data_IF_293996085629
#
_entry.id   IF_293996085629
#
_cell.length_a   1.000
_cell.length_b   1.000
_cell.length_c   1.000
_cell.angle_alpha   90.00
_cell.angle_beta   90.00
_cell.angle_gamma   90.00
#
_symmetry.space_group_name_H-M   'P 1'
#
loop_
_entity.id
_entity.type
_entity.pdbx_description
1 polymer ?
#
# COMPACT_ATOMS: atom_id res chain seq x y z
N UNK A 1 5.32 11.59 -21.19
CA UNK A 1 5.41 12.61 -20.97
C UNK A 1 6.76 13.11 -21.14
N UNK A 2 6.87 14.56 -20.72
CA UNK A 2 8.32 14.93 -20.86
C UNK A 2 8.72 15.59 -18.93
N UNK A 3 9.56 15.47 -18.45
CA UNK A 3 10.32 15.55 -17.08
C UNK A 3 9.47 17.41 -16.61
N UNK A 4 9.54 18.14 -17.48
CA UNK A 4 9.00 19.80 -17.26
C UNK A 4 7.67 18.85 -16.46
N UNK A 5 6.93 18.64 -18.30
CA UNK A 5 4.96 18.48 -17.39
C UNK A 5 5.01 17.40 -16.32
N UNK A 6 5.82 16.49 -16.20
CA UNK A 6 5.53 15.53 -15.06
C UNK A 6 5.82 16.53 -13.44
N UNK A 7 6.72 17.61 -13.32
CA UNK A 7 7.38 18.85 -12.51
C UNK A 7 6.10 19.43 -12.48
N UNK A 8 5.24 20.27 -13.37
CA UNK A 8 4.01 21.01 -13.44
C UNK A 8 3.05 20.31 -13.01
N UNK A 9 2.91 19.04 -13.32
CA UNK A 9 1.59 18.14 -12.65
C UNK A 9 1.68 17.67 -11.09
N UNK A 10 3.17 17.52 -10.60
CA UNK A 10 3.21 17.27 -9.41
C UNK A 10 2.99 18.37 -8.17
N UNK A 11 3.37 19.21 -8.89
CA UNK A 11 3.89 21.00 -8.10
C UNK A 11 2.61 21.45 -7.85
N UNK A 12 1.23 21.35 -8.92
CA UNK A 12 -0.03 21.60 -9.29
C UNK A 12 -0.85 20.55 -8.14
N UNK A 13 -0.36 19.13 -8.22
CA UNK A 13 -1.38 18.00 -7.62
C UNK A 13 -0.72 18.50 -5.86
N UNK A 14 0.30 18.61 -5.75
CA UNK A 14 0.57 19.25 -4.36
C UNK A 14 -0.01 20.38 -3.88
N UNK A 15 0.07 21.65 -4.60
CA UNK A 15 -0.39 23.19 -4.52
C UNK A 15 -1.54 22.52 -3.69
N UNK A 16 -2.86 22.02 -4.67
CA UNK A 16 -3.97 22.03 -3.96
C UNK A 16 -4.37 20.70 -3.08
N UNK A 17 -3.18 19.92 -3.07
CA UNK A 17 -3.64 19.02 -1.60
C UNK A 17 -2.97 19.82 -0.22
N UNK A 18 -2.03 20.77 -0.57
CA UNK A 18 -1.91 21.82 0.98
C UNK A 18 -3.12 22.50 0.85
N UNK A 19 -3.76 23.54 -0.10
CA UNK A 19 -4.75 24.13 -0.23
C UNK A 19 -5.81 23.13 0.69
N UNK A 20 -5.98 22.22 0.72
CA UNK A 20 -6.96 21.69 1.43
C UNK A 20 -6.80 20.85 3.02
N UNK A 21 -5.66 21.12 3.32
CA UNK A 21 -5.58 21.11 4.87
C UNK A 21 -5.80 22.19 5.66
N UNK A 22 -6.60 22.10 6.77
CA UNK A 22 -7.24 22.99 7.58
C UNK A 22 -6.46 23.18 8.41
N UNK A 23 -5.16 22.49 9.31
CA UNK A 23 -4.42 22.51 9.99
C UNK A 23 -3.06 23.01 9.71
N UNK A 24 -2.84 24.17 10.15
CA UNK A 24 -1.35 24.83 9.79
C UNK A 24 -0.62 23.76 9.97
N UNK A 25 -0.01 23.10 10.81
CA UNK A 25 0.94 22.81 11.69
C UNK A 25 1.20 21.39 10.65
N UNK A 26 0.07 20.47 10.31
CA UNK A 26 0.20 19.30 9.32
C UNK A 26 0.19 20.15 8.10
N UNK A 27 -0.22 21.23 7.48
CA UNK A 27 -0.01 21.82 6.36
C UNK A 27 1.40 21.93 6.08
N UNK A 28 2.12 22.79 7.11
CA UNK A 28 3.65 22.81 6.82
C UNK A 28 4.71 22.40 6.98
N UNK A 29 4.39 21.07 7.61
CA UNK A 29 5.23 20.08 7.53
C UNK A 29 4.90 19.03 6.21
N UNK A 30 3.55 18.65 5.83
CA UNK A 30 3.34 17.77 4.54
C UNK A 30 3.89 18.83 3.37
N UNK A 31 3.66 20.48 3.10
CA UNK A 31 4.46 21.35 1.85
C UNK A 31 6.15 21.05 2.35
N UNK A 32 6.59 21.01 3.16
CA UNK A 32 7.92 20.72 2.79
C UNK A 32 8.78 19.36 3.15
N UNK A 33 7.88 18.57 3.85
CA UNK A 33 8.35 16.81 3.93
C UNK A 33 8.03 15.90 2.87
N UNK A 34 7.49 16.41 1.91
CA UNK A 34 6.76 15.14 1.15
C UNK A 34 7.17 14.86 -0.54
N UNK A 35 6.91 13.59 -0.03
CA UNK A 35 7.49 12.66 -1.53
C UNK A 35 6.85 11.89 -2.22
N UNK A 36 6.47 12.06 -3.90
CA UNK A 36 5.90 11.26 -4.95
C UNK A 36 6.74 10.29 -5.37
N UNK A 37 6.44 8.96 -5.39
CA UNK A 37 7.26 7.91 -6.03
C UNK A 37 6.20 7.13 -6.66
N UNK A 38 6.79 5.85 -7.30
CA UNK A 38 5.84 4.72 -7.60
C UNK A 38 5.72 5.31 -9.01
N UNK A 39 4.63 3.90 -8.88
CA UNK A 39 3.73 3.95 -10.41
C UNK A 39 3.43 5.12 -10.81
N UNK A 40 3.31 6.09 -10.30
CA UNK A 40 2.14 7.22 -11.34
C UNK A 40 3.17 8.33 -12.09
N UNK A 41 4.45 8.16 -12.04
CA UNK A 41 5.86 8.32 -12.42
C UNK A 41 5.89 6.97 -13.94
N UNK A 42 5.87 6.20 -13.53
CA UNK A 42 6.00 5.10 -14.79
C UNK A 42 5.06 5.67 -16.10
N UNK A 43 3.81 5.63 -15.23
CA UNK A 43 2.57 5.80 -16.21
C UNK A 43 2.34 7.21 -16.88
N UNK A 44 3.26 8.38 -16.26
CA UNK A 44 2.83 9.75 -16.98
C UNK A 44 4.37 9.41 -17.81
N UNK A 45 5.27 8.78 -17.65
CA UNK A 45 6.53 8.63 -18.95
C UNK A 45 5.74 7.76 -20.07
N UNK A 46 4.99 6.50 -20.02
CA UNK A 46 4.50 5.71 -20.68
C UNK A 46 3.29 6.47 -21.45
N UNK A 47 2.57 7.61 -21.00
CA UNK A 47 1.57 8.42 -21.36
C UNK A 47 0.44 7.20 -21.02
N UNK A 48 0.70 6.54 -19.79
CA UNK A 48 -0.91 5.92 -19.52
C UNK A 48 -1.85 6.80 -18.61
N UNK A 49 -2.90 6.31 -17.77
CA UNK A 49 -3.77 7.38 -17.13
C UNK A 49 -3.20 6.66 -15.57
N UNK A 50 -3.24 7.68 -15.40
CA UNK A 50 -1.94 7.22 -13.43
C UNK A 50 -3.32 6.71 -12.63
N UNK A 51 -3.27 5.94 -12.09
CA UNK A 51 -4.24 5.31 -10.77
C UNK A 51 -4.17 5.82 -9.64
N UNK A 52 -3.49 5.89 -9.14
CA UNK A 52 -2.70 6.88 -7.80
C UNK A 52 -1.43 7.42 -7.66
N UNK A 53 -1.47 8.21 -6.62
CA UNK A 53 -0.32 9.17 -6.24
C UNK A 53 0.11 8.68 -5.02
N UNK A 54 1.53 7.45 -5.12
CA UNK A 54 1.50 7.52 -3.47
C UNK A 54 2.51 8.37 -3.12
N UNK A 55 2.19 9.44 -2.13
CA UNK A 55 2.96 10.39 -1.21
C UNK A 55 3.36 9.21 0.04
N UNK A 56 4.57 9.92 0.45
CA UNK A 56 5.59 9.66 1.90
C UNK A 56 6.29 10.70 2.08
N UNK A 57 6.85 10.73 3.26
CA UNK A 57 7.24 11.65 4.14
C UNK A 57 8.62 11.31 4.53
N UNK A 58 9.19 12.52 4.33
CA UNK A 58 10.93 12.71 4.51
C UNK A 58 11.05 12.20 5.90
N UNK A 59 10.24 12.52 6.96
CA UNK A 59 10.42 12.27 8.46
C UNK A 59 9.38 11.56 9.39
N UNK A 60 9.03 11.24 10.46
CA UNK A 60 8.21 10.99 11.46
C UNK A 60 7.30 11.61 11.37
N UNK A 61 7.76 12.77 12.11
CA UNK A 61 7.09 14.19 12.54
C UNK A 61 6.23 14.23 11.54
N UNK A 62 6.34 14.79 10.65
CA UNK A 62 5.09 14.39 9.50
C UNK A 62 4.16 13.42 8.76
N UNK A 63 5.07 12.22 9.57
CA UNK A 63 3.67 10.94 9.46
C UNK A 63 2.91 11.32 10.47
N UNK A 64 3.00 11.39 11.48
CA UNK A 64 2.42 11.45 12.81
C UNK A 64 1.26 12.44 12.77
N UNK A 65 1.85 13.97 12.27
CA UNK A 65 0.95 14.70 12.04
C UNK A 65 -0.06 14.25 10.73
N UNK A 66 -0.10 13.58 9.73
CA UNK A 66 -0.91 13.46 9.05
C UNK A 66 -1.62 12.52 9.21
N UNK A 67 -1.03 11.04 9.66
CA UNK A 67 -1.85 10.38 10.05
C UNK A 67 -3.05 11.33 11.29
N UNK A 68 -2.77 11.73 11.99
CA UNK A 68 -3.40 12.16 13.28
C UNK A 68 -4.50 13.12 12.63
N UNK A 69 -3.98 13.95 11.78
CA UNK A 69 -5.09 15.00 11.13
C UNK A 69 -6.00 14.50 10.13
N UNK A 70 -5.43 13.00 9.19
CA UNK A 70 -6.64 12.53 8.34
C UNK A 70 -7.41 11.78 8.88
N UNK A 71 -7.49 10.95 10.39
CA UNK A 71 -8.18 10.30 11.11
C UNK A 71 -8.52 10.65 11.79
N UNK A 72 -8.49 11.86 12.34
CA UNK A 72 -9.54 12.91 12.88
C UNK A 72 -10.77 13.46 12.01
N UNK A 73 -10.38 13.69 10.61
CA UNK A 73 -10.89 14.36 9.64
C UNK A 73 -12.08 13.31 9.07
N UNK A 74 -11.56 11.57 9.29
CA UNK A 74 -12.40 10.55 8.55
C UNK A 74 -13.24 10.72 9.82
N UNK A 75 -12.76 10.16 11.02
CA UNK A 75 -13.92 10.23 12.36
C UNK A 75 -14.82 11.12 12.41
N UNK A 76 -15.03 12.21 12.38
CA UNK A 76 -15.80 13.46 12.27
C UNK A 76 -16.59 13.24 10.88
N UNK A 77 -15.98 12.83 10.08
CA UNK A 77 -17.12 12.57 9.21
C UNK A 77 -18.02 11.44 9.21
N UNK A 78 -17.69 10.63 10.08
CA UNK A 78 -18.01 9.33 10.13
C UNK A 78 -18.67 9.21 11.92
N UNK A 79 -19.68 9.92 12.70
CA UNK A 79 -19.72 10.77 14.17
C UNK A 79 -20.61 8.98 14.99
N UNK A 80 -20.95 8.56 13.72
CA UNK A 80 -21.80 7.10 14.06
C UNK A 80 -21.12 6.05 13.78
N UNK A 81 -19.88 5.68 13.34
CA UNK A 81 -19.36 4.61 13.36
C UNK A 81 -18.78 3.81 14.97
N UNK A 82 -19.21 2.54 15.16
CA UNK A 82 -19.33 2.08 16.28
C UNK A 82 -17.94 1.83 16.89
N UNK A 83 -16.88 1.79 16.23
CA UNK A 83 -15.57 1.63 15.95
C UNK A 83 -14.60 2.56 15.01
N UNK A 84 -13.92 3.80 15.78
CA UNK A 84 -12.75 4.72 15.68
C UNK A 84 -11.52 4.69 15.02
N UNK A 85 -11.92 4.21 13.77
CA UNK A 85 -9.92 4.36 14.01
C UNK A 85 -8.81 5.26 14.87
N UNK A 86 -7.79 5.06 15.15
CA UNK A 86 -7.22 5.64 16.24
C UNK A 86 -5.49 5.10 15.03
N UNK A 87 -4.61 6.17 15.60
CA UNK A 87 -3.35 6.58 14.83
C UNK A 87 -2.36 5.45 16.54
N UNK A 88 -1.68 4.77 16.17
CA UNK A 88 -0.72 4.70 17.39
C UNK A 88 0.69 4.55 16.70
N UNK A 89 1.55 5.13 17.76
CA UNK A 89 2.77 5.53 17.25
C UNK A 89 3.42 4.28 18.10
N UNK A 90 4.79 3.23 17.39
CA UNK A 90 5.38 3.08 18.03
C UNK A 90 6.99 3.39 17.29
N UNK A 91 8.06 2.48 18.20
CA UNK A 91 9.32 2.99 18.50
C UNK A 91 10.09 3.50 17.21
N UNK A 92 9.33 2.62 16.20
CA UNK A 92 10.22 2.57 14.70
C UNK A 92 8.61 3.27 13.44
N UNK A 93 7.80 3.13 13.66
CA UNK A 93 6.30 3.14 12.87
C UNK A 93 5.45 3.85 13.64
N UNK A 94 4.71 4.36 12.51
CA UNK A 94 3.64 4.72 12.51
C UNK A 94 2.22 3.61 12.44
N UNK A 95 1.11 3.44 12.52
CA UNK A 95 0.02 2.83 11.95
C UNK A 95 -0.84 2.78 12.82
N UNK A 96 -2.23 2.98 12.05
CA UNK A 96 -3.62 3.66 12.25
C UNK A 96 -4.15 2.05 12.68
N UNK A 97 -4.79 1.68 13.89
CA UNK A 97 -5.57 0.41 14.40
C UNK A 97 -7.47 0.94 14.40
N UNK A 98 -8.16 -0.14 13.78
CA UNK A 98 -9.37 0.02 14.04
C UNK A 98 -9.72 -0.97 15.29
N UNK A 99 -9.59 -0.70 16.57
CA UNK A 99 -10.01 -1.32 17.80
C UNK A 99 -11.36 -2.06 17.44
N UNK A 100 -11.48 -3.07 17.64
CA UNK A 100 -13.05 -3.75 17.70
C UNK A 100 -13.46 -4.04 19.47
N UNK A 101 -14.29 -3.38 19.73
CA UNK A 101 -14.85 -3.25 21.20
C UNK A 101 -15.09 -4.82 21.72
N UNK A 102 -13.55 -5.52 22.32
CA UNK A 102 -14.58 -7.09 22.28
C UNK A 102 -15.70 -7.74 22.40
N UNK A 103 -15.77 -8.58 21.81
CA UNK A 103 -16.78 -9.68 21.66
C UNK A 103 -16.70 -10.34 22.81
N UNK A 104 -16.74 -10.28 24.45
CA UNK A 104 -16.71 -11.09 25.45
C UNK A 104 -18.10 -11.90 24.93
N UNK A 105 -18.75 -12.23 24.17
CA UNK A 105 -19.99 -13.25 24.37
C UNK A 105 -20.21 -14.40 22.80
N UNK A 106 -20.51 -15.56 24.02
CA UNK A 106 -20.84 -16.52 23.04
C UNK A 106 -20.88 -16.69 21.83
N UNK A 107 -20.91 -17.09 20.55
CA UNK A 107 -21.61 -17.67 19.57
C UNK A 107 -22.22 -16.29 18.48
N UNK A 108 -21.43 -15.41 17.63
CA UNK A 108 -21.29 -14.15 16.43
C UNK A 108 -20.18 -13.72 16.14
N UNK A 109 -19.55 -14.63 15.21
CA UNK A 109 -18.08 -14.41 14.66
C UNK A 109 -18.70 -13.59 13.30
N UNK A 110 -18.87 -12.28 13.94
CA UNK A 110 -19.08 -11.09 12.81
C UNK A 110 -17.74 -10.74 11.94
N UNK A 111 -17.63 -10.82 11.08
CA UNK A 111 -16.65 -11.16 9.54
C UNK A 111 -16.08 -9.83 9.80
N UNK A 112 -14.76 -9.34 10.37
CA UNK A 112 -13.98 -8.33 10.25
C UNK A 112 -13.02 -8.66 9.03
N UNK A 113 -13.34 -7.88 7.81
CA UNK A 113 -13.08 -7.66 6.95
C UNK A 113 -12.07 -6.21 6.99
N UNK A 114 -10.32 -6.71 7.15
CA UNK A 114 -9.20 -5.96 6.43
C UNK A 114 -9.09 -5.38 4.98
N UNK A 115 -9.53 -4.57 5.14
CA UNK A 115 -10.00 -4.37 3.66
C UNK A 115 -8.65 -3.54 2.67
N UNK A 116 -7.38 -4.28 3.02
CA UNK A 116 -6.38 -4.55 2.41
C UNK A 116 -6.76 -5.66 0.78
N UNK A 117 -7.96 -5.47 0.21
CA UNK A 117 -8.76 -6.45 -0.23
C UNK A 117 -8.95 -6.22 -1.81
N UNK A 118 -8.04 -5.66 -2.16
CA UNK A 118 -8.60 -5.43 -3.97
C UNK A 118 -7.48 -5.19 -4.92
N UNK A 119 -7.53 -6.55 -5.17
CA UNK A 119 -6.31 -6.30 -6.82
C UNK A 119 -7.14 -5.70 -7.35
N UNK A 120 -6.52 -4.72 -8.41
CA UNK A 120 -7.38 -4.28 -9.49
C UNK A 120 -7.15 -4.92 -10.35
N UNK A 121 -6.84 -6.21 -10.37
CA UNK A 121 -7.78 -7.21 -12.08
C UNK A 121 -8.82 -7.48 -11.00
N UNK A 122 -9.01 -8.49 -10.06
CA UNK A 122 -10.82 -8.32 -9.18
C UNK A 122 -11.26 -7.22 -8.53
N UNK A 123 -10.61 -6.19 -8.54
CA UNK A 123 -11.59 -5.33 -8.33
C UNK A 123 -13.09 -5.20 -9.23
N UNK A 124 -13.16 -5.62 -10.23
CA UNK A 124 -14.11 -4.92 -11.11
C UNK A 124 -15.33 -5.46 -10.50
N UNK A 125 -15.17 -6.75 -9.71
CA UNK A 125 -15.89 -7.88 -9.17
C UNK A 125 -16.81 -7.53 -8.15
N UNK A 126 -15.86 -7.02 -7.15
CA UNK A 126 -16.01 -6.56 -5.91
C UNK A 126 -16.70 -5.00 -5.39
N UNK A 127 -15.48 -4.50 -6.17
CA UNK A 127 -15.79 -2.78 -6.83
C UNK A 127 -17.02 -2.99 -6.92
N UNK A 128 -17.77 -3.51 -8.26
CA UNK A 128 -19.05 -3.27 -8.75
C UNK A 128 -20.03 -3.34 -7.35
N UNK A 129 -19.93 -4.02 -5.97
CA UNK A 129 -20.90 -3.67 -5.13
C UNK A 129 -20.95 -2.90 -4.03
N UNK A 130 -19.21 -2.29 -3.54
CA UNK A 130 -19.00 -1.40 -3.08
C UNK A 130 -18.91 0.25 -3.79
N UNK A 131 -19.09 0.11 -5.25
CA UNK A 131 -18.42 1.16 -6.08
C UNK A 131 -20.30 1.23 -7.15
N UNK A 132 -21.38 0.35 -7.26
CA UNK A 132 -22.46 0.44 -6.65
C UNK A 132 -22.75 1.69 -6.16
N UNK A 133 -22.47 1.23 -5.09
CA UNK A 133 -22.31 2.16 -3.93
C UNK A 133 -21.80 3.26 -3.52
N UNK A 134 -20.27 3.79 -4.66
CA UNK A 134 -19.92 4.92 -4.96
C UNK A 134 -19.72 5.50 -6.37
N UNK A 135 -20.47 5.25 -7.32
CA UNK A 135 -21.03 5.51 -8.77
C UNK A 135 -22.55 5.94 -8.49
N UNK A 136 -23.45 5.72 -7.44
CA UNK A 136 -24.59 6.01 -7.87
C UNK A 136 -25.08 7.52 -7.07
N UNK A 137 -23.47 7.60 -6.44
CA UNK A 137 -23.22 9.44 -5.98
C UNK A 137 -22.38 10.36 -7.05
N UNK A 138 -22.73 10.94 -7.75
CA UNK A 138 -22.14 11.84 -8.42
C UNK A 138 -20.85 12.36 -7.54
N UNK A 139 -19.79 12.01 -8.48
CA UNK A 139 -18.22 12.39 -7.22
C UNK A 139 -18.25 13.52 -7.81
N UNK A 140 -18.34 14.33 -8.24
CA UNK A 140 -18.71 15.91 -8.57
C UNK A 140 -19.05 16.79 -7.29
N UNK A 141 -19.42 16.79 -6.55
CA UNK A 141 -20.06 17.17 -5.27
C UNK A 141 -19.47 17.32 -4.04
N UNK A 142 -18.65 16.23 -3.98
CA UNK A 142 -17.59 15.76 -2.95
C UNK A 142 -16.56 16.45 -2.23
N UNK A 143 -16.33 16.91 -1.47
CA UNK A 143 -14.82 18.05 -0.96
C UNK A 143 -13.44 16.79 -1.59
N UNK A 144 -12.54 17.27 -2.56
CA UNK A 144 -11.75 16.98 -2.63
C UNK A 144 -10.66 16.51 -1.44
N UNK A 145 -9.90 15.43 -1.84
CA UNK A 145 -8.75 15.23 -0.92
C UNK A 145 -9.26 15.05 0.71
N UNK A 146 -10.54 14.43 0.53
CA UNK A 146 -10.93 14.08 1.58
C UNK A 146 -10.49 12.72 2.16
N UNK A 147 -10.65 11.96 3.05
CA UNK A 147 -9.82 10.67 3.66
C UNK A 147 -11.32 9.67 3.14
N UNK A 148 -10.94 8.78 1.40
CA UNK A 148 -11.80 7.92 1.30
C UNK A 148 -11.63 6.39 2.22
N UNK A 149 -10.38 5.88 2.44
CA UNK A 149 -10.38 4.46 2.95
C UNK A 149 -8.91 4.82 3.69
N UNK A 150 -8.63 3.45 5.15
CA UNK A 150 -7.31 3.55 5.98
C UNK A 150 -7.33 2.26 6.27
N UNK A 151 -6.38 1.91 6.25
CA UNK A 151 -5.44 0.68 6.03
C UNK A 151 -4.01 0.63 7.24
N UNK A 152 -3.88 0.27 8.01
CA UNK A 152 -2.93 0.07 8.99
C UNK A 152 -1.72 0.59 8.49
N UNK A 153 -1.11 0.77 7.10
CA UNK A 153 -0.16 1.13 6.93
C UNK A 153 -0.52 2.32 5.63
N UNK A 154 -1.59 2.65 5.29
CA UNK A 154 -1.80 4.02 4.53
C UNK A 154 -3.34 4.60 4.58
N UNK A 155 -3.39 5.99 4.18
CA UNK A 155 -4.47 6.81 4.13
C UNK A 155 -4.86 6.88 2.47
N UNK A 156 -5.79 6.52 1.98
CA UNK A 156 -6.03 6.77 0.68
C UNK A 156 -7.51 7.84 0.79
N UNK A 157 -7.16 8.77 -0.18
CA UNK A 157 -7.68 10.26 -0.51
C UNK A 157 -9.05 9.81 -1.57
N UNK A 158 -9.70 10.80 -1.54
CA UNK A 158 -10.19 11.29 -2.87
C UNK A 158 -8.90 11.79 -3.85
N UNK A 159 -9.23 11.58 -5.12
CA UNK A 159 -8.49 12.58 -6.24
C UNK A 159 -7.08 11.46 -6.26
N UNK A 160 -7.55 10.49 -6.23
CA UNK A 160 -6.40 9.16 -6.52
C UNK A 160 -5.04 9.85 -5.57
N UNK A 161 -4.67 10.05 -4.20
CA UNK A 161 -3.73 10.24 -3.56
C UNK A 161 -3.74 8.82 -2.32
N UNK A 162 -2.46 8.34 -2.36
CA UNK A 162 -2.50 7.55 -1.20
C UNK A 162 -1.40 7.89 -0.52
N UNK A 163 -1.29 8.20 0.84
CA UNK A 163 -0.32 8.59 1.64
C UNK A 163 -0.12 7.47 2.54
N UNK A 164 1.32 6.72 2.19
CA UNK A 164 1.85 5.71 2.81
C UNK A 164 2.47 6.47 4.31
N UNK A 165 2.09 5.48 5.38
CA UNK A 165 2.75 5.92 6.46
C UNK A 165 3.66 5.31 7.66
N UNK A 166 3.50 4.09 6.96
CA UNK A 166 4.30 2.79 6.72
C UNK A 166 5.74 3.09 7.40
N UNK A 167 6.47 4.11 6.19
CA UNK A 167 7.60 4.24 6.48
C UNK A 167 7.85 5.41 5.70
N UNK A 168 9.17 6.19 5.81
CA UNK A 168 9.66 7.58 6.16
C UNK A 168 10.73 7.73 6.24
N UNK A 169 11.18 8.86 5.57
CA UNK A 169 12.67 8.97 5.24
C UNK A 169 13.37 9.31 3.75
N UNK A 170 14.58 9.60 3.35
CA UNK A 170 15.36 9.95 2.33
C UNK A 170 14.71 8.85 1.21
N UNK A 171 14.23 9.39 -0.23
CA UNK A 171 14.19 8.55 -1.05
C UNK A 171 14.36 7.42 -1.13
N UNK A 172 15.82 7.24 -1.15
CA UNK A 172 16.53 5.88 -0.83
C UNK A 172 15.68 4.74 0.12
N UNK A 173 16.22 5.79 1.39
CA UNK A 173 15.21 4.53 2.55
C UNK A 173 13.85 4.33 2.07
N UNK A 174 13.54 4.90 1.69
CA UNK A 174 11.91 4.82 0.88
C UNK A 174 11.96 3.55 0.28
N UNK A 175 12.81 3.44 -0.59
CA UNK A 175 13.11 2.52 -2.45
C UNK A 175 13.36 1.38 -1.60
N UNK A 176 14.49 1.44 -0.46
CA UNK A 176 14.95 0.05 0.23
C UNK A 176 13.53 -0.86 0.37
N UNK A 177 12.17 -0.42 0.54
CA UNK A 177 10.79 -1.25 0.74
C UNK A 177 10.16 -1.97 -0.53
N UNK A 178 10.92 -1.04 -2.10
CA UNK A 178 10.65 -1.31 -3.50
C UNK A 178 11.36 -2.54 -3.40
N UNK A 179 10.53 -3.59 -4.37
CA UNK A 179 10.96 -4.65 -5.18
C UNK A 179 11.86 -4.18 -6.72
N UNK A 180 11.12 -3.33 -7.60
CA UNK A 180 11.82 -3.73 -9.09
C UNK A 180 11.80 -2.05 -9.04
N UNK A 181 13.19 -1.79 -9.71
CA UNK A 181 13.59 -0.37 -10.07
C UNK A 181 12.56 0.70 -11.19
N UNK A 182 12.40 -0.13 -11.87
CA UNK A 182 10.99 1.07 -12.51
C UNK A 182 10.45 1.85 -12.05
N UNK A 183 10.22 1.61 -10.43
CA UNK A 183 9.05 2.44 -9.42
C UNK A 183 10.11 3.59 -8.51
N UNK A 184 11.80 3.07 -9.01
CA UNK A 184 12.27 4.14 -7.77
C UNK A 184 12.79 5.78 -8.81
N UNK A 185 11.65 6.40 -9.63
CA UNK A 185 11.85 7.77 -9.94
C UNK A 185 10.95 8.46 -8.98
N UNK A 186 11.26 9.34 -8.69
CA UNK A 186 11.01 10.23 -7.19
C UNK A 186 11.05 11.67 -7.67
N UNK A 187 9.92 12.67 -7.15
CA UNK A 187 9.61 13.94 -6.53
C UNK A 187 9.87 14.40 -5.50
N UNK A 188 10.19 15.27 -4.92
CA UNK A 188 10.22 16.07 -3.96
C UNK A 188 9.66 17.59 -3.72
N UNK A 189 8.86 17.43 -2.89
CA UNK A 189 7.83 19.16 -2.44
C UNK A 189 9.06 20.30 -2.08
N UNK A 190 10.01 19.35 -1.33
CA UNK A 190 10.92 21.19 -0.79
C UNK A 190 11.65 22.33 -1.87
N UNK A 191 11.92 21.09 -2.90
CA UNK A 191 12.75 22.27 -4.07
C UNK A 191 11.68 21.49 -5.33
N UNK A 192 10.90 20.76 -5.44
CA UNK A 192 10.35 20.28 -6.65
C UNK A 192 10.97 19.93 -7.25
N UNK A 193 12.48 19.18 -7.12
CA UNK A 193 13.51 17.98 -7.86
C UNK A 193 12.81 16.81 -8.12
N UNK A 194 12.69 16.36 -9.45
CA UNK A 194 12.35 15.37 -10.15
C UNK A 194 13.65 14.34 -10.41
N UNK A 195 13.41 13.42 -9.76
CA UNK A 195 14.44 12.39 -10.12
C UNK A 195 13.88 11.16 -10.86
N UNK A 196 15.18 10.66 -12.11
CA UNK A 196 14.56 9.58 -12.93
C UNK A 196 15.90 8.82 -13.46
N UNK A 197 16.06 8.54 -12.39
CA UNK A 197 17.51 7.39 -12.45
C UNK A 197 17.28 6.49 -13.72
N UNK A 198 18.37 6.86 -14.37
CA UNK A 198 19.03 5.84 -15.66
C UNK A 198 18.64 4.45 -15.94
N UNK A 199 18.81 3.91 -14.77
CA UNK A 199 18.37 2.30 -14.78
C UNK A 199 16.79 2.21 -15.11
N UNK A 200 16.18 3.14 -13.83
CA UNK A 200 14.59 3.01 -14.43
C UNK A 200 13.92 3.22 -14.88
N UNK A 201 14.54 4.06 -16.08
CA UNK A 201 14.24 5.02 -17.11
C UNK A 201 14.04 3.63 -18.39
N UNK A 202 15.51 2.78 -18.06
CA UNK A 202 15.91 1.84 -19.54
C UNK A 202 14.97 0.71 -18.73
N UNK A 203 14.50 0.38 -17.83
CA UNK A 203 13.58 -0.76 -17.57
C UNK A 203 12.11 -0.50 -17.83
N UNK A 204 11.92 0.57 -17.75
CA UNK A 204 10.53 1.62 -18.21
C UNK A 204 10.38 0.96 -19.62
N UNK A 205 11.26 1.63 -20.32
CA UNK A 205 11.24 1.58 -21.87
C UNK A 205 11.25 0.30 -22.75
N UNK A 206 12.28 -0.55 -21.71
CA UNK A 206 12.55 -1.99 -22.14
C UNK A 206 11.41 -2.70 -21.85
N UNK A 207 10.31 -2.00 -20.65
CA UNK A 207 9.48 -2.94 -19.74
C UNK A 207 9.96 -4.23 -19.44
N UNK A 208 10.93 -4.22 -18.27
CA UNK A 208 11.97 -5.41 -18.31
C UNK A 208 11.87 -4.99 -16.55
N UNK A 209 10.98 -6.12 -15.50
CA UNK A 209 11.43 -5.90 -14.62
C UNK A 209 12.76 -6.64 -14.05
N UNK A 210 13.20 -4.93 -13.15
CA UNK A 210 14.66 -5.43 -12.64
C UNK A 210 14.45 -5.19 -11.17
N UNK A 211 14.33 -6.32 -10.30
CA UNK A 211 14.41 -6.22 -9.21
C UNK A 211 15.72 -5.98 -8.32
N UNK A 212 15.53 -5.19 -7.56
CA UNK A 212 16.36 -4.40 -6.64
C UNK A 212 16.38 -4.88 -5.28
N UNK A 213 15.55 -6.16 -5.00
CA UNK A 213 16.13 -6.28 -3.62
C UNK A 213 14.74 -6.38 -2.36
N UNK A 214 14.17 -6.70 -1.91
CA UNK A 214 12.78 -6.77 -1.02
C UNK A 214 13.16 -7.47 0.16
N UNK A 215 12.70 -6.42 1.28
CA UNK A 215 11.99 -6.95 2.37
C UNK A 215 10.89 -8.40 1.97
N UNK A 216 10.37 -8.28 1.10
CA UNK A 216 9.10 -8.99 0.71
C UNK A 216 9.22 -10.11 -0.40
N UNK A 217 10.31 -11.21 -0.47
CA UNK A 217 10.55 -11.42 -1.56
C UNK A 217 9.43 -12.52 -2.23
N UNK A 218 8.42 -12.93 -1.31
CA UNK A 218 7.09 -13.53 -1.38
C UNK A 218 5.98 -12.94 -2.65
N UNK A 219 5.95 -11.90 -1.73
CA UNK A 219 4.77 -10.56 -2.45
C UNK A 219 5.68 -10.22 -3.72
N UNK A 220 7.06 -10.04 -4.23
CA UNK A 220 7.48 -9.59 -4.93
C UNK A 220 7.43 -10.66 -6.32
N UNK A 221 7.66 -11.97 -5.92
CA UNK A 221 7.28 -13.10 -6.99
C UNK A 221 5.99 -13.00 -7.61
N UNK A 222 5.01 -12.85 -6.23
CA UNK A 222 3.69 -12.80 -7.04
C UNK A 222 3.17 -11.73 -7.71
N UNK A 223 3.94 -10.69 -7.48
CA UNK A 223 3.23 -8.85 -7.90
C UNK A 223 3.70 -9.19 -9.18
N UNK A 224 4.80 -10.31 -9.55
CA UNK A 224 5.45 -10.18 -11.15
C UNK A 224 4.15 -10.58 -12.38
N UNK A 225 2.75 -11.51 -11.63
CA UNK A 225 2.04 -11.95 -12.39
C UNK A 225 1.09 -10.81 -12.57
N UNK A 226 1.06 -9.64 -12.10
CA UNK A 226 0.51 -7.71 -12.70
C UNK A 226 1.15 -7.18 -13.32
N UNK A 227 2.54 -7.34 -13.93
CA UNK A 227 3.26 -6.86 -14.43
C UNK A 227 3.66 -7.60 -15.58
N UNK A 228 3.71 -8.62 -15.97
CA UNK A 228 3.19 -9.48 -16.84
C UNK A 228 2.10 -9.86 -17.64
N UNK A 229 0.96 -9.52 -16.80
CA UNK A 229 -0.56 -9.51 -17.62
C UNK A 229 -0.55 -7.47 -18.25
N UNK A 230 0.24 -6.74 -17.59
CA UNK A 230 0.72 -5.83 -18.24
C UNK A 230 1.79 -5.41 -19.51
N UNK A 231 2.04 -6.66 -19.88
CA UNK A 231 2.82 -6.79 -20.86
C UNK A 231 4.56 -6.42 -20.28
N UNK A 232 4.65 -6.32 -18.98
CA UNK A 232 6.05 -6.31 -18.45
C UNK A 232 6.48 -8.14 -18.71
N UNK A 233 7.79 -7.79 -18.93
CA UNK A 233 8.98 -9.20 -19.04
C UNK A 233 9.96 -9.74 -18.02
N UNK A 234 10.32 -10.78 -17.29
CA UNK A 234 11.16 -10.23 -16.53
C UNK A 234 11.66 -11.96 -16.68
N UNK A 235 13.72 -11.63 -16.66
CA UNK A 235 14.20 -13.22 -16.78
C UNK A 235 14.45 -13.74 -15.51
N UNK A 236 15.10 -15.06 -15.97
CA UNK A 236 14.64 -16.15 -14.88
C UNK A 236 15.56 -16.16 -13.92
N UNK A 237 16.76 -14.86 -13.68
CA UNK A 237 17.58 -14.50 -12.93
C UNK A 237 17.35 -13.59 -12.13
N UNK A 238 16.24 -12.85 -12.35
CA UNK A 238 15.41 -12.02 -11.41
C UNK A 238 14.62 -12.67 -10.60
N UNK A 239 13.98 -13.90 -10.82
CA UNK A 239 13.53 -14.86 -10.11
C UNK A 239 14.53 -15.45 -9.13
N UNK A 240 15.86 -15.82 -9.85
CA UNK A 240 16.67 -16.50 -8.68
C UNK A 240 16.87 -15.48 -7.72
N UNK A 241 17.13 -14.47 -7.93
CA UNK A 241 17.22 -13.84 -6.92
C UNK A 241 15.75 -13.34 -5.49
N UNK A 242 15.14 -13.66 -6.16
CA UNK A 242 14.15 -13.48 -5.43
C UNK A 242 13.96 -14.58 -4.35
N UNK A 243 14.28 -15.94 -5.19
CA UNK A 243 14.02 -17.28 -4.98
C UNK A 243 15.34 -17.14 -3.42
N UNK A 244 16.51 -16.73 -3.71
CA UNK A 244 17.76 -16.86 -2.60
C UNK A 244 17.07 -15.35 -1.63
N UNK A 245 16.48 -14.75 -1.71
CA UNK A 245 16.31 -13.83 -0.37
C UNK A 245 15.19 -14.45 0.10
N UNK A 246 14.22 -15.53 -0.72
CA UNK A 246 12.96 -15.89 0.15
C UNK A 246 13.46 -16.96 0.91
N UNK A 247 14.70 -18.09 0.33
CA UNK A 247 15.33 -19.22 1.42
C UNK A 247 15.79 -18.12 2.70
N UNK A 248 16.00 -17.28 3.05
CA UNK A 248 16.51 -16.80 4.16
C UNK A 248 15.41 -16.48 5.12
N UNK A 249 14.20 -16.64 5.04
CA UNK A 249 13.11 -16.40 5.77
C UNK A 249 12.56 -17.77 6.06
N UNK A 250 12.22 -17.73 7.19
CA UNK A 250 11.55 -18.65 8.02
C UNK A 250 9.79 -18.25 7.66
N UNK A 251 9.45 -19.16 6.65
CA UNK A 251 7.77 -19.38 6.50
C UNK A 251 6.81 -20.21 6.80
N UNK A 252 7.76 -20.56 7.49
CA UNK A 252 6.90 -21.60 8.91
C UNK A 252 6.67 -20.82 10.15
N UNK A 253 7.51 -19.62 10.47
CA UNK A 253 6.64 -18.54 11.30
C UNK A 253 5.65 -18.21 10.65
N UNK A 254 4.33 -18.15 11.16
CA UNK A 254 3.08 -17.61 10.66
C UNK A 254 3.33 -16.01 10.70
N UNK A 255 4.01 -15.28 11.54
CA UNK A 255 3.77 -13.82 11.50
C UNK A 255 4.95 -13.36 10.51
N UNK A 256 5.80 -14.33 9.80
CA UNK A 256 6.59 -13.79 8.61
C UNK A 256 5.99 -14.18 7.68
N UNK A 257 5.37 -15.66 7.48
CA UNK A 257 4.85 -15.58 6.48
C UNK A 257 3.32 -14.30 6.26
N UNK A 258 2.45 -14.18 7.00
CA UNK A 258 1.68 -13.12 7.04
C UNK A 258 2.27 -11.44 6.41
N UNK A 259 3.16 -11.65 7.09
CA UNK A 259 3.83 -10.40 6.67
C UNK A 259 4.31 -9.99 5.02
N UNK A 260 5.12 -11.32 4.77
CA UNK A 260 5.25 -11.72 3.30
C UNK A 260 3.84 -11.83 2.29
N UNK A 261 3.16 -11.62 2.47
CA UNK A 261 1.60 -11.66 2.11
C UNK A 261 0.68 -10.30 2.68
N UNK A 262 1.25 -9.19 3.00
CA UNK A 262 0.98 -8.03 3.37
C UNK A 262 0.33 -7.61 1.66
N UNK A 263 -0.48 -7.06 1.42
CA UNK A 263 -1.08 -6.21 0.09
C UNK A 263 -1.13 -7.62 -1.04
N UNK A 264 -0.71 -9.00 -0.81
CA UNK A 264 -1.33 -9.36 -1.60
C UNK A 264 -2.53 -10.17 -1.47
N UNK A 265 -3.23 -10.80 -2.95
CA UNK A 265 -4.49 -11.46 -2.99
C UNK A 265 -5.43 -11.80 -1.88
N UNK A 266 -6.30 -10.81 -1.46
CA UNK A 266 -6.16 -11.12 0.57
C UNK A 266 -6.98 -11.79 0.60
N UNK A 267 -8.15 -12.35 -0.07
CA UNK A 267 -9.23 -12.93 0.45
C UNK A 267 -8.66 -14.79 1.08
N UNK A 268 -7.76 -15.39 -0.13
CA UNK A 268 -7.71 -16.51 -0.25
C UNK A 268 -6.74 -16.87 1.13
N UNK A 269 -5.42 -15.57 0.43
CA UNK A 269 -4.03 -15.86 1.63
C UNK A 269 -4.39 -15.30 3.16
N UNK A 270 -6.11 -14.54 3.41
CA UNK A 270 -6.41 -14.64 4.76
C UNK A 270 -7.02 -15.46 5.20
N UNK A 271 -7.58 -16.37 4.30
CA UNK A 271 -8.46 -17.47 4.92
C UNK A 271 -7.10 -18.42 5.11
N UNK A 272 -6.14 -18.75 4.20
CA UNK A 272 -4.97 -19.85 4.91
C UNK A 272 -4.33 -18.86 6.18
N UNK A 273 -3.82 -17.48 6.43
CA UNK A 273 -3.85 -17.13 7.76
C UNK A 273 -4.21 -17.58 8.68
N UNK A 274 -5.97 -17.14 8.51
CA UNK A 274 -6.97 -17.47 9.92
C UNK A 274 -7.08 -18.90 10.00
N UNK A 275 -6.72 -19.98 8.93
CA UNK A 275 -6.80 -21.70 9.11
C UNK A 275 -5.81 -21.54 10.07
N UNK A 276 -4.36 -21.86 9.78
CA UNK A 276 -3.43 -21.32 10.15
C UNK A 276 -3.10 -21.12 12.02
N UNK A 277 -3.69 -19.75 12.29
CA UNK A 277 -3.96 -19.50 13.45
C UNK A 277 -4.83 -19.97 14.31
N UNK A 278 -6.14 -20.10 13.87
CA UNK A 278 -6.71 -21.27 14.46
C UNK A 278 -6.23 -22.15 14.60
N UNK A 279 -5.42 -23.24 14.03
CA UNK A 279 -5.33 -23.98 14.57
C UNK A 279 -3.34 -24.22 15.16
N UNK A 280 -2.83 -23.00 15.60
CA UNK A 280 -1.47 -23.01 16.84
C UNK A 280 -2.49 -22.62 17.97
N UNK A 281 -4.02 -21.85 17.70
CA UNK A 281 -4.38 -21.49 18.79
C UNK A 281 -5.29 -22.64 19.45
N UNK A 282 -5.23 -23.55 18.91
CA UNK A 282 -6.31 -25.49 19.43
C UNK A 282 -4.72 -25.86 19.81
N UNK A 283 -3.77 -26.02 19.44
CA UNK A 283 -2.61 -26.96 19.75
C UNK A 283 -1.45 -26.12 19.05
N UNK A 284 -0.90 -25.27 20.54
CA UNK A 284 0.55 -24.79 21.19
C UNK A 284 1.59 -25.50 20.73
N UNK A 285 1.82 -27.24 20.65
CA UNK A 285 3.18 -27.50 19.96
C UNK A 285 3.03 -27.95 17.93
N UNK A 286 1.38 -27.51 17.41
CA UNK A 286 1.81 -27.62 16.22
C UNK A 286 2.57 -26.71 15.72
N UNK A 287 3.26 -26.87 14.34
CA UNK A 287 4.18 -26.36 13.64
C UNK A 287 3.78 -26.65 12.08
N UNK A 288 3.66 -25.35 11.72
CA UNK A 288 3.75 -25.26 9.99
C UNK A 288 4.47 -25.81 8.99
N UNK A 289 4.06 -26.80 8.50
CA UNK A 289 4.92 -27.96 7.76
C UNK A 289 4.43 -27.24 5.95
N UNK A 290 5.76 -27.90 5.14
CA UNK A 290 5.02 -27.58 4.06
C UNK A 290 4.22 -28.12 3.26
N UNK A 291 3.97 -29.85 3.93
CA UNK A 291 2.90 -30.56 3.39
C UNK A 291 1.26 -29.93 4.00
N UNK A 292 1.11 -29.38 4.95
CA UNK A 292 0.20 -29.05 5.65
C UNK A 292 -0.79 -27.89 4.60
N UNK A 293 0.81 -26.70 4.96
CA UNK A 293 0.68 -25.44 3.75
C UNK A 293 -0.20 -25.86 2.00
N UNK A 294 0.36 -26.83 2.00
CA UNK A 294 -0.10 -27.42 0.64
C UNK A 294 -0.79 -27.99 0.10
N UNK A 295 -1.16 -28.54 1.44
CA UNK A 295 -2.96 -29.61 1.72
C UNK A 295 -3.82 -27.89 1.68
N UNK A 296 -3.88 -26.97 2.25
CA UNK A 296 -4.59 -25.74 2.48
C UNK A 296 -4.70 -24.74 1.56
N UNK A 297 -3.32 -25.14 0.68
CA UNK A 297 -3.22 -23.94 -0.63
C UNK A 297 -4.06 -24.60 -1.66
N UNK A 298 -4.46 -25.98 -2.08
CA UNK A 298 -4.60 -26.98 -2.91
C UNK A 298 -6.60 -27.05 -2.51
N UNK A 299 -6.56 -26.79 -1.50
CA UNK A 299 -8.24 -26.76 -0.85
C UNK A 299 -8.85 -25.42 -1.43
N UNK A 300 -8.07 -24.17 -1.34
CA UNK A 300 -8.30 -23.16 -1.32
C UNK A 300 -8.35 -22.40 -3.10
N UNK A 301 -7.23 -23.02 -3.65
CA UNK A 301 -6.97 -22.48 -4.88
C UNK A 301 -7.87 -23.42 -5.66
#
# INVERSE_FOLDING_TARGET
MKRKTIKTVFANLHSKLIESIDDEAAKELVKKNSIITGGAIVSMLRGEAVNDYDYYFTNRETVEAVANYYVNKFNTAHPDRAIKPRVIIEEQRVRIRVQSAGVASEGSSENYQYFETVDPTEAASYVNDAVDVLETVQEDDKPKFRPIFLTDNAITLSNKIQMVIRFYGSPEEIHDNYDFVHAMSWWRSSDGHLELPAKALEAILTKELLYHGSKYPLASIIRTRKFIQRGWTINAGQYLKMAMQLHDLDLSDLKVLEDQLIGMDAAYFRQIITILQEKQDADQHFKISSAYLIEIIDRLF
#
